data_IF_566241566612
#
_entry.id   IF_566241566612
#
_cell.length_a   1.000
_cell.length_b   1.000
_cell.length_c   1.000
_cell.angle_alpha   90.00
_cell.angle_beta   90.00
_cell.angle_gamma   90.00
#
_symmetry.space_group_name_H-M   'P 1'
#
loop_
_entity.id
_entity.type
_entity.pdbx_description
1 polymer ?
#
# COMPACT_ATOMS: atom_id res chain seq x y z
N UNK A 1 13.60 38.42 -1.87
CA UNK A 1 13.74 37.13 -3.27
C UNK A 1 13.22 35.85 -2.37
N UNK A 2 11.95 35.58 -2.92
CA UNK A 2 11.65 33.93 -2.03
C UNK A 2 12.51 32.79 -2.74
N UNK A 3 13.40 32.35 -2.12
CA UNK A 3 13.98 31.60 -3.21
C UNK A 3 13.25 30.14 -3.12
N UNK A 4 12.46 29.32 -4.43
CA UNK A 4 11.92 28.39 -4.73
C UNK A 4 12.70 27.23 -4.21
N UNK A 5 12.05 26.47 -2.97
CA UNK A 5 12.48 25.17 -2.43
C UNK A 5 12.93 24.18 -3.47
N UNK A 6 11.98 24.02 -4.64
CA UNK A 6 12.28 22.91 -5.82
C UNK A 6 13.83 23.40 -6.35
N UNK A 7 13.64 24.75 -7.11
CA UNK A 7 15.43 25.41 -7.88
C UNK A 7 16.81 25.07 -6.41
N UNK A 8 16.35 25.00 -5.20
CA UNK A 8 17.46 24.33 -4.12
C UNK A 8 17.77 23.28 -4.44
N UNK A 9 16.09 22.92 -4.10
CA UNK A 9 16.72 20.93 -4.16
C UNK A 9 17.40 20.31 -5.40
N UNK A 10 17.09 21.10 -6.58
CA UNK A 10 17.91 20.71 -7.77
C UNK A 10 19.50 20.87 -7.36
N UNK A 11 19.92 22.30 -7.10
CA UNK A 11 20.85 22.86 -7.08
C UNK A 11 21.55 21.75 -6.11
N UNK A 12 21.17 21.19 -5.07
CA UNK A 12 21.86 20.24 -3.97
C UNK A 12 21.95 18.88 -4.63
N UNK A 13 20.99 18.58 -5.77
CA UNK A 13 21.15 17.04 -6.38
C UNK A 13 22.01 16.98 -7.84
N UNK A 14 22.77 18.46 -7.75
CA UNK A 14 23.84 18.60 -8.95
C UNK A 14 25.30 17.57 -7.94
N UNK A 15 25.42 18.15 -6.69
CA UNK A 15 26.54 17.57 -6.12
C UNK A 15 26.58 16.49 -5.30
N UNK A 16 28.03 15.54 -5.64
CA UNK A 16 28.06 14.10 -4.89
C UNK A 16 27.93 13.55 -3.99
N UNK A 17 28.17 14.34 -3.25
CA UNK A 17 27.95 14.22 -1.43
C UNK A 17 26.66 14.46 -0.82
N UNK A 18 25.76 14.67 -1.74
CA UNK A 18 24.36 14.67 -1.37
C UNK A 18 23.22 14.17 -2.22
N UNK A 19 22.28 14.48 -0.93
CA UNK A 19 20.94 13.67 -1.89
C UNK A 19 19.61 14.29 -1.36
N UNK A 20 19.00 14.31 -2.14
CA UNK A 20 17.06 14.56 -1.82
C UNK A 20 16.39 13.75 -1.95
N UNK A 21 15.61 14.12 -0.74
CA UNK A 21 14.38 12.63 -1.05
C UNK A 21 13.02 13.85 -1.11
N UNK A 22 12.32 13.44 -1.85
CA UNK A 22 11.16 14.41 -1.83
C UNK A 22 9.41 13.29 -1.02
N UNK A 23 8.97 14.19 -0.18
CA UNK A 23 8.25 13.40 0.41
C UNK A 23 6.93 12.95 -0.67
N UNK A 24 6.93 11.37 -0.54
CA UNK A 24 5.71 10.92 -1.67
C UNK A 24 4.37 12.05 -1.53
N UNK A 25 3.62 12.07 -2.45
CA UNK A 25 2.62 12.59 -2.88
C UNK A 25 1.94 11.72 -3.77
N UNK A 26 1.26 10.94 -3.26
CA UNK A 26 0.47 10.58 -4.21
C UNK A 26 -0.35 10.76 -5.55
N UNK A 27 0.29 10.93 -6.38
CA UNK A 27 0.16 11.43 -7.73
C UNK A 27 -1.36 9.90 -8.01
N UNK A 28 -2.51 11.08 -8.73
CA UNK A 28 -3.80 10.18 -9.01
C UNK A 28 -4.14 9.98 -10.56
N UNK A 29 -2.94 10.63 -11.62
CA UNK A 29 -2.69 10.14 -12.83
C UNK A 29 -1.81 10.02 -13.01
N UNK A 30 -1.47 9.41 -13.68
CA UNK A 30 0.09 8.82 -14.31
C UNK A 30 -0.12 8.88 -15.56
N UNK A 31 -1.17 8.31 -16.31
CA UNK A 31 -1.19 7.62 -18.37
C UNK A 31 -2.98 7.92 -18.08
N UNK A 32 -2.89 8.38 -19.24
CA UNK A 32 -3.93 8.08 -19.64
C UNK A 32 -3.93 7.17 -20.90
N UNK A 33 -5.30 6.27 -20.79
CA UNK A 33 -5.25 5.24 -21.88
C UNK A 33 -5.80 5.50 -23.18
N UNK A 34 -5.46 5.23 -24.63
CA UNK A 34 -5.45 5.49 -25.78
C UNK A 34 -7.07 5.02 -25.49
N UNK A 35 -7.72 5.57 -26.79
CA UNK A 35 -9.64 4.83 -27.13
C UNK A 35 -9.24 3.72 -27.30
N UNK A 36 -9.91 2.85 -27.00
CA UNK A 36 -10.08 1.85 -27.25
C UNK A 36 -9.11 0.16 -26.29
N UNK A 37 -8.02 1.06 -25.36
CA UNK A 37 -7.28 0.48 -24.90
C UNK A 37 -7.75 -0.36 -23.69
N UNK A 38 -7.49 -1.62 -23.70
CA UNK A 38 -8.26 -2.58 -22.43
C UNK A 38 -7.47 -1.62 -21.06
N UNK A 39 -8.46 -1.65 -19.85
CA UNK A 39 -8.31 -1.21 -18.75
C UNK A 39 -8.66 -2.38 -17.89
N UNK A 40 -7.69 -2.31 -16.78
CA UNK A 40 -8.46 -3.09 -15.80
C UNK A 40 -8.03 -2.84 -14.55
N UNK A 41 -9.13 -3.51 -13.44
CA UNK A 41 -9.01 -2.64 -12.07
C UNK A 41 -7.80 -3.62 -11.32
N UNK A 42 -6.95 -3.14 -10.28
CA UNK A 42 -5.77 -3.50 -9.40
C UNK A 42 -6.68 -2.63 -7.99
N UNK A 43 -6.26 -3.59 -7.00
CA UNK A 43 -5.90 -3.22 -5.50
C UNK A 43 -4.44 -3.80 -4.87
N UNK A 44 -4.14 -2.60 -4.57
CA UNK A 44 -2.89 -2.34 -3.52
C UNK A 44 -3.79 -2.51 -2.26
N UNK A 45 -3.06 -3.39 -1.15
CA UNK A 45 -3.73 -3.58 -0.13
C UNK A 45 -2.57 -3.52 0.80
N UNK A 46 -2.90 -3.52 2.46
CA UNK A 46 -1.74 -3.51 3.63
C UNK A 46 -2.81 -3.47 4.62
N UNK A 47 -1.73 -4.23 5.56
CA UNK A 47 -2.64 -3.50 7.23
C UNK A 47 -2.05 -3.94 8.29
N UNK A 48 -2.21 -3.94 9.43
CA UNK A 48 -1.80 -3.63 10.68
C UNK A 48 -3.21 -4.65 11.50
N UNK A 49 -2.43 -5.33 12.38
CA UNK A 49 -2.32 -6.21 12.96
C UNK A 49 -2.00 -6.21 14.52
N UNK A 50 -2.67 -6.87 15.77
CA UNK A 50 -2.64 -7.17 16.89
C UNK A 50 -1.45 -7.65 17.22
N UNK A 51 -0.63 -8.69 16.06
CA UNK A 51 0.29 -9.51 16.37
C UNK A 51 0.47 -10.03 14.77
N UNK A 52 0.65 -11.23 14.87
CA UNK A 52 1.33 -12.34 13.98
C UNK A 52 0.76 -13.85 13.93
N UNK A 53 -0.25 -13.63 14.86
CA UNK A 53 -0.73 -15.18 14.83
C UNK A 53 -2.42 -15.23 14.27
N UNK A 54 -2.81 -16.05 13.42
CA UNK A 54 -3.86 -15.67 13.11
C UNK A 54 -4.82 -16.51 13.95
N UNK A 55 -4.73 -17.17 14.71
CA UNK A 55 -5.65 -17.29 15.36
C UNK A 55 -6.41 -16.48 16.72
N UNK A 56 -5.09 -15.75 16.91
CA UNK A 56 -5.60 -14.49 18.68
C UNK A 56 -5.76 -13.42 17.67
N UNK A 57 -4.25 -12.85 16.90
CA UNK A 57 -4.49 -11.41 16.46
C UNK A 57 -5.62 -11.13 15.41
N UNK A 58 -6.06 -9.79 15.40
CA UNK A 58 -7.25 -9.24 14.68
C UNK A 58 -6.42 -8.29 13.80
N UNK A 59 -7.10 -8.04 12.63
CA UNK A 59 -6.47 -6.89 11.84
C UNK A 59 -7.10 -5.59 12.97
N UNK A 60 -6.73 -4.27 12.53
CA UNK A 60 -6.65 -2.83 13.31
C UNK A 60 -6.64 -1.76 12.55
N UNK A 61 -5.88 -2.28 10.92
CA UNK A 61 -6.11 -1.21 9.71
C UNK A 61 -6.16 -2.17 8.66
N UNK A 62 -6.89 -1.71 7.67
CA UNK A 62 -6.89 -2.05 6.92
C UNK A 62 -6.67 -0.20 5.25
N UNK A 63 -5.69 -0.62 5.01
CA UNK A 63 -5.18 0.15 4.06
C UNK A 63 -5.70 -0.43 2.53
N UNK A 64 -6.49 0.51 1.60
CA UNK A 64 -6.18 -0.22 0.19
C UNK A 64 -6.25 0.91 -0.73
N UNK A 65 -5.79 0.40 -1.57
CA UNK A 65 -5.54 1.33 -3.22
C UNK A 65 -5.87 1.00 -4.51
N UNK A 66 -7.21 1.51 -4.65
CA UNK A 66 -7.62 0.77 -6.19
C UNK A 66 -6.99 2.11 -7.40
N UNK A 67 -6.51 0.94 -9.07
CA UNK A 67 -6.13 1.75 -9.69
C UNK A 67 -6.78 1.08 -11.13
N UNK A 68 -6.35 1.75 -12.04
CA UNK A 68 -6.44 1.44 -13.58
C UNK A 68 -5.19 1.01 -13.70
N UNK A 69 -5.21 -0.06 -14.68
CA UNK A 69 -3.88 -0.20 -15.52
C UNK A 69 -3.93 -1.13 -16.68
N UNK A 70 -3.32 -1.21 -17.71
CA UNK A 70 -3.41 -1.97 -18.51
C UNK A 70 -2.91 -3.51 -18.57
N UNK A 71 -3.66 -4.40 -18.71
CA UNK A 71 -3.68 -5.58 -18.73
C UNK A 71 -2.56 -6.48 -19.29
N UNK A 72 -1.74 -5.62 -20.19
CA UNK A 72 -1.18 -5.96 -21.39
C UNK A 72 0.95 -5.94 -21.04
N UNK A 73 0.47 -4.66 -20.54
CA UNK A 73 2.00 -4.01 -20.44
C UNK A 73 2.14 -3.67 -19.04
N UNK A 74 0.90 -3.71 -18.13
CA UNK A 74 1.13 -3.30 -16.78
C UNK A 74 1.33 -2.03 -16.09
N UNK A 75 1.03 -0.98 -17.20
CA UNK A 75 0.95 0.39 -17.20
C UNK A 75 -0.30 1.24 -16.40
N UNK A 76 0.57 1.83 -15.29
CA UNK A 76 -0.71 2.15 -14.13
C UNK A 76 -1.34 3.74 -14.82
N UNK A 77 -2.65 3.44 -15.04
CA UNK A 77 -3.25 4.81 -14.88
C UNK A 77 -3.12 5.33 -14.32
N UNK A 78 -4.04 5.36 -13.47
CA UNK A 78 -4.57 6.61 -12.23
C UNK A 78 -4.63 5.34 -10.82
N UNK A 79 -5.11 6.09 -10.19
CA UNK A 79 -5.89 5.69 -8.64
C UNK A 79 -7.19 6.30 -8.80
N UNK A 80 -8.53 5.18 -8.52
CA UNK A 80 -9.53 5.38 -8.65
C UNK A 80 -10.19 5.62 -7.48
N UNK A 81 -9.46 5.30 -6.35
CA UNK A 81 -10.30 5.32 -4.73
C UNK A 81 -9.10 5.01 -3.94
N UNK A 82 -9.13 5.13 -2.25
CA UNK A 82 -8.10 5.19 -1.53
C UNK A 82 -9.68 4.44 -0.03
N UNK A 83 -9.16 3.91 0.77
CA UNK A 83 -9.57 3.27 1.76
C UNK A 83 -8.62 3.20 2.56
N UNK A 84 -8.72 3.83 4.23
CA UNK A 84 -7.62 3.72 4.88
C UNK A 84 -8.78 3.90 6.72
N UNK A 85 -9.10 2.54 7.19
CA UNK A 85 -9.55 2.55 7.99
C UNK A 85 -9.49 1.29 9.15
N UNK A 86 -10.01 2.16 10.12
CA UNK A 86 -9.71 1.23 12.03
C UNK A 86 -10.31 0.16 12.29
N UNK A 87 -10.13 -0.64 13.02
CA UNK A 87 -11.26 -1.39 13.65
C UNK A 87 -10.33 -1.89 14.88
N UNK A 88 -11.33 -1.67 16.06
CA UNK A 88 -11.75 -1.72 17.07
C UNK A 88 -11.39 -3.51 17.47
N UNK A 89 -10.26 -4.32 17.95
CA UNK A 89 -9.88 -5.38 17.79
C UNK A 89 -10.72 -6.24 18.80
N UNK A 90 -11.63 -5.53 19.91
CA UNK A 90 -12.37 -6.01 20.99
C UNK A 90 -11.53 -6.27 22.49
N UNK A 91 -10.35 -5.80 22.52
CA UNK A 91 -9.17 -6.52 23.45
C UNK A 91 -7.97 -5.06 23.62
N UNK A 92 -7.09 -5.36 24.20
CA UNK A 92 -5.89 -4.22 24.44
C UNK A 92 -4.87 -4.55 23.54
N UNK A 93 -4.68 -3.57 22.54
CA UNK A 93 -3.63 -3.76 21.63
C UNK A 93 -2.38 -3.67 22.53
N UNK A 94 -1.32 -5.10 22.16
CA UNK A 94 0.03 -5.29 22.87
C UNK A 94 1.12 -4.00 22.28
N UNK A 95 1.65 -3.70 24.01
CA UNK A 95 2.75 -2.61 23.44
C UNK A 95 3.68 -2.44 22.32
N UNK A 96 4.17 -3.49 22.68
CA UNK A 96 5.24 -4.17 21.41
C UNK A 96 4.25 -3.82 19.99
N UNK A 97 3.56 -3.72 19.74
CA UNK A 97 2.88 -3.67 18.11
C UNK A 97 2.19 -2.28 18.23
N UNK A 98 1.95 -1.89 19.18
CA UNK A 98 1.91 -0.46 18.90
C UNK A 98 3.04 0.39 18.83
N UNK A 99 4.18 -0.22 19.37
CA UNK A 99 5.24 0.34 18.70
C UNK A 99 6.07 0.64 17.64
N UNK A 100 5.44 -0.26 16.72
CA UNK A 100 5.90 -0.50 15.39
C UNK A 100 4.89 0.57 14.68
N UNK A 101 3.27 0.14 14.43
CA UNK A 101 2.83 1.22 14.19
C UNK A 101 1.96 2.16 14.31
N UNK A 102 2.27 2.63 15.64
CA UNK A 102 1.86 3.44 16.21
C UNK A 102 0.03 3.47 16.34
N UNK A 103 -0.93 2.63 16.07
CA UNK A 103 -2.26 2.34 16.76
C UNK A 103 -1.96 2.10 18.01
N UNK A 104 -2.95 2.75 19.20
CA UNK A 104 -3.19 2.97 20.72
C UNK A 104 -4.74 2.62 20.33
N UNK A 105 -5.15 2.18 21.82
CA UNK A 105 -6.71 1.48 21.68
C UNK A 105 -7.54 2.98 22.07
N UNK A 106 -6.87 4.09 22.11
CA UNK A 106 -8.11 5.36 22.02
C UNK A 106 -8.38 5.81 20.65
N UNK A 107 -7.64 5.28 19.72
CA UNK A 107 -7.18 5.42 17.95
C UNK A 107 -8.54 4.57 17.36
N UNK A 108 -8.48 3.26 17.99
CA UNK A 108 -9.37 2.04 17.02
C UNK A 108 -10.26 2.31 18.23
N UNK A 109 -10.88 2.75 19.36
CA UNK A 109 -12.00 2.03 20.16
C UNK A 109 -13.38 2.22 19.85
N UNK A 110 -14.21 1.18 19.14
CA UNK A 110 -15.56 1.53 19.06
C UNK A 110 -15.75 1.42 17.13
N UNK A 111 -14.29 1.26 16.93
CA UNK A 111 -14.73 1.68 15.50
C UNK A 111 -14.45 0.53 14.57
N UNK A 112 -15.51 0.08 13.03
CA UNK A 112 -15.50 -0.78 12.47
C UNK A 112 -15.27 -0.59 11.33
N UNK A 113 -14.34 -1.59 10.31
CA UNK A 113 -14.68 -1.35 9.09
C UNK A 113 -15.67 -1.97 8.32
N UNK A 114 -16.13 -1.09 7.31
CA UNK A 114 -17.61 -1.29 6.85
C UNK A 114 -17.32 -2.27 5.65
N UNK A 115 -18.13 -3.53 5.64
CA UNK A 115 -18.02 -4.71 5.46
C UNK A 115 -18.33 -4.52 3.77
N UNK A 116 -19.09 -3.58 3.59
CA UNK A 116 -20.03 -3.19 2.50
C UNK A 116 -18.95 -2.49 1.61
N UNK A 117 -18.40 -1.53 2.19
CA UNK A 117 -17.08 -0.75 1.53
C UNK A 117 -16.35 -1.46 0.93
N UNK A 118 -15.57 -2.63 1.90
CA UNK A 118 -14.73 -3.64 1.56
C UNK A 118 -14.81 -4.14 0.67
N UNK A 119 -16.49 -4.72 0.36
CA UNK A 119 -16.96 -5.23 -0.45
C UNK A 119 -16.91 -4.57 -2.08
N UNK A 120 -17.24 -3.40 -2.11
CA UNK A 120 -17.61 -2.46 -3.30
C UNK A 120 -15.89 -1.89 -3.43
N UNK A 121 -15.11 -1.92 -2.72
CA UNK A 121 -13.86 -1.93 -3.55
C UNK A 121 -13.32 -2.92 -3.88
N UNK A 122 -13.40 -4.07 -3.59
CA UNK A 122 -12.71 -5.33 -4.19
C UNK A 122 -13.42 -5.83 -5.70
N UNK A 123 -14.98 -5.16 -5.48
CA UNK A 123 -15.66 -5.24 -6.50
C UNK A 123 -14.93 -4.90 -7.90
N UNK A 124 -14.90 -5.97 -9.44
CA UNK A 124 -14.74 -6.07 -10.27
C UNK A 124 -12.57 -5.86 -10.75
N UNK A 125 -12.06 -6.40 -8.99
CA UNK A 125 -10.89 -6.05 -8.84
C UNK A 125 -10.00 -7.41 -9.65
N UNK A 126 -9.21 -7.49 -10.91
CA UNK A 126 -8.35 -8.77 -11.19
C UNK A 126 -7.76 -9.06 -10.85
N UNK A 127 -6.94 -8.43 -9.65
CA UNK A 127 -5.81 -8.47 -8.77
C UNK A 127 -5.88 -7.77 -7.63
N UNK A 128 -5.14 -8.62 -6.31
CA UNK A 128 -4.91 -8.03 -4.99
C UNK A 128 -3.60 -8.20 -4.72
N UNK A 129 -2.74 -7.04 -4.53
CA UNK A 129 -1.25 -6.99 -4.76
C UNK A 129 -0.95 -6.41 -2.95
N UNK A 130 0.03 -6.89 -2.10
CA UNK A 130 0.16 -6.96 -1.48
C UNK A 130 2.00 -6.83 -1.54
N UNK A 131 2.37 -6.15 -0.31
CA UNK A 131 4.23 -6.22 -0.10
C UNK A 131 4.47 -7.15 1.07
N UNK A 132 4.71 -8.68 0.49
CA UNK A 132 4.49 -9.68 1.63
C UNK A 132 2.95 -10.38 1.72
N UNK A 133 2.31 -10.57 0.56
CA UNK A 133 1.17 -10.94 0.75
C UNK A 133 0.61 -11.97 1.63
N UNK A 134 1.98 -12.88 1.88
CA UNK A 134 1.66 -14.16 2.74
C UNK A 134 1.48 -13.90 3.89
N UNK A 135 1.34 -12.36 4.69
CA UNK A 135 1.46 -12.01 5.97
C UNK A 135 -0.16 -11.65 5.54
N UNK A 136 -0.65 -10.54 5.01
CA UNK A 136 -1.56 -9.73 4.58
C UNK A 136 -2.77 -10.97 4.56
N UNK A 137 -2.67 -11.32 3.36
CA UNK A 137 -3.79 -12.41 2.92
C UNK A 137 -4.31 -13.18 3.67
N UNK A 138 -3.56 -14.16 4.89
CA UNK A 138 -4.67 -15.22 5.64
C UNK A 138 -5.53 -14.05 6.71
N UNK A 139 -4.86 -12.87 7.04
CA UNK A 139 -5.71 -11.98 8.01
C UNK A 139 -6.97 -11.22 7.68
N UNK A 140 -7.18 -11.10 6.39
CA UNK A 140 -7.99 -10.51 5.14
C UNK A 140 -9.06 -11.36 4.86
N UNK A 141 -8.51 -12.54 4.18
CA UNK A 141 -9.55 -13.85 4.31
C UNK A 141 -10.09 -14.36 5.39
N UNK A 142 -9.83 -14.24 6.69
CA UNK A 142 -10.06 -14.31 8.03
C UNK A 142 -11.51 -13.71 8.36
N UNK A 143 -10.71 -12.44 8.13
CA UNK A 143 -12.13 -11.08 8.77
C UNK A 143 -12.87 -11.00 7.38
N UNK A 144 -13.09 -11.14 6.08
CA UNK A 144 -13.61 -10.79 5.25
C UNK A 144 -13.37 -12.06 3.89
N UNK A 145 -14.21 -13.47 4.36
CA UNK A 145 -14.11 -14.31 3.29
C UNK A 145 -14.01 -13.80 1.82
N UNK A 146 -14.57 -12.98 1.40
CA UNK A 146 -14.43 -12.55 0.35
C UNK A 146 -13.14 -12.88 -0.38
N UNK A 147 -12.17 -11.80 -0.09
CA UNK A 147 -10.90 -12.31 -0.30
C UNK A 147 -10.12 -13.68 -0.94
N UNK A 148 -11.18 -14.93 -0.24
CA UNK A 148 -10.85 -16.19 -0.55
C UNK A 148 -10.71 -16.08 -2.48
N UNK A 149 -11.32 -15.19 -2.67
CA UNK A 149 -12.28 -15.16 -4.34
C UNK A 149 -11.21 -14.72 -5.02
N UNK A 150 -10.56 -13.79 -4.59
CA UNK A 150 -9.28 -12.96 -5.72
C UNK A 150 -7.95 -13.69 -5.66
N UNK A 151 -7.78 -13.12 -7.18
CA UNK A 151 -6.16 -13.78 -7.65
C UNK A 151 -5.41 -12.43 -6.90
N UNK A 152 -3.88 -13.08 -6.35
CA UNK A 152 -3.31 -12.31 -5.55
C UNK A 152 -1.94 -12.15 -6.23
N UNK A 153 -1.30 -11.50 -6.14
CA UNK A 153 0.61 -10.77 -6.74
C UNK A 153 0.78 -10.73 -4.99
N UNK A 154 2.36 -10.89 -4.94
CA UNK A 154 3.18 -10.48 -4.08
C UNK A 154 4.32 -9.76 -4.53
N UNK A 155 4.63 -8.67 -4.15
CA UNK A 155 5.46 -7.98 -4.97
C UNK A 155 6.92 -8.29 -4.46
N UNK A 156 6.92 -8.72 -3.27
CA UNK A 156 8.26 -9.54 -2.54
C UNK A 156 8.46 -10.99 -2.91
N UNK A 157 7.76 -11.46 -3.58
CA UNK A 157 7.67 -13.37 -4.22
C UNK A 157 7.81 -13.49 -5.79
N UNK A 158 6.83 -12.16 -6.02
CA UNK A 158 6.99 -12.29 -7.82
C UNK A 158 7.62 -11.49 -8.26
N UNK A 159 8.61 -10.53 -7.56
CA UNK A 159 9.25 -9.37 -8.50
C UNK A 159 10.77 -9.65 -8.03
N UNK A 160 11.64 -10.34 -8.97
CA UNK A 160 13.37 -10.16 -8.79
C UNK A 160 13.56 -8.71 -8.62
N UNK A 161 13.41 -8.14 -7.61
CA UNK A 161 13.84 -6.85 -6.86
C UNK A 161 15.72 -6.95 -7.42
N UNK A 162 16.65 -8.03 -7.11
CA UNK A 162 18.08 -8.02 -7.65
C UNK A 162 18.05 -8.31 -8.86
N UNK A 163 17.36 -8.53 -10.04
CA UNK A 163 17.29 -8.51 -11.20
C UNK A 163 16.55 -7.50 -11.65
N UNK A 164 15.77 -6.43 -11.29
CA UNK A 164 15.30 -5.30 -11.32
C UNK A 164 16.31 -4.09 -10.58
N UNK A 165 17.46 -4.76 -10.54
CA UNK A 165 18.79 -3.89 -9.94
C UNK A 165 18.52 -3.01 -8.46
N UNK A 166 17.62 -4.23 -7.68
CA UNK A 166 17.77 -3.09 -5.87
C UNK A 166 17.96 -4.15 -5.00
N UNK A 167 18.76 -3.54 -4.02
CA UNK A 167 19.74 -4.24 -3.32
C UNK A 167 19.14 -4.93 -2.34
N UNK A 168 17.82 -4.39 -2.25
CA UNK A 168 16.83 -5.17 -0.70
C UNK A 168 15.16 -4.85 -1.59
N UNK A 169 14.13 -5.41 -1.13
CA UNK A 169 12.91 -5.41 -1.06
C UNK A 169 12.28 -4.51 -0.40
N UNK A 170 12.75 -4.14 0.43
CA UNK A 170 11.97 -3.48 1.26
C UNK A 170 11.63 -2.21 1.05
N UNK A 171 10.17 -1.75 1.58
CA UNK A 171 9.38 -0.59 0.93
C UNK A 171 10.11 0.56 1.07
N UNK A 172 10.68 1.14 2.17
CA UNK A 172 11.52 2.03 2.90
C UNK A 172 12.60 2.28 1.45
N UNK A 173 13.23 1.50 1.75
CA UNK A 173 14.79 0.83 0.35
C UNK A 173 14.23 1.37 -0.72
N UNK A 174 13.73 0.30 -1.13
CA UNK A 174 12.92 0.49 -2.74
C UNK A 174 12.52 2.16 -3.13
N UNK A 175 11.63 2.91 -1.76
CA UNK A 175 11.16 4.33 -1.92
C UNK A 175 12.17 5.23 -2.11
N UNK A 176 13.00 4.90 -1.02
CA UNK A 176 14.44 5.79 -1.12
C UNK A 176 15.16 5.86 -1.79
N UNK A 177 15.40 4.72 -3.11
CA UNK A 177 16.13 4.47 -4.03
C UNK A 177 15.31 5.06 -5.06
N UNK A 178 14.44 5.37 -5.31
CA UNK A 178 13.60 6.27 -6.29
C UNK A 178 13.53 7.88 -5.91
N UNK A 179 14.04 8.23 -4.55
CA UNK A 179 13.87 9.93 -4.26
C UNK A 179 12.80 9.95 -3.73
N UNK A 180 11.93 9.28 -2.86
CA UNK A 180 10.74 9.58 -2.31
C UNK A 180 10.93 9.41 -0.54
N UNK A 181 10.57 10.08 0.38
CA UNK A 181 10.32 8.91 1.39
C UNK A 181 8.61 9.41 2.23
N UNK A 182 7.92 8.80 3.08
CA UNK A 182 6.22 8.80 3.31
C UNK A 182 6.75 9.12 4.76
#
# INVERSE_FOLDING_TARGET
MTVDIETLAQQVEQHPDYRVLRRLAPGRVFHTPAPGQAVRRGVVLDTETTGLDLHSDRVIELGMLAFEFDPVTGMVYRVTDVLDELEDPGFPIPPETTAVHHITDEMVKGLRIDDARVAAFLKDASVVIAHNASFDRPFVEARWPLFEQCDWACTIKDIDWKEEGFGSAKLEYLLSTQGYFY
#
